data_IF_481631940523
#
_entry.id   IF_481631940523
#
_cell.length_a   1.000
_cell.length_b   1.000
_cell.length_c   1.000
_cell.angle_alpha   90.00
_cell.angle_beta   90.00
_cell.angle_gamma   90.00
#
_symmetry.space_group_name_H-M   'P 1'
#
loop_
_entity.id
_entity.type
_entity.pdbx_description
1 polymer ?
#
# COMPACT_ATOMS: atom_id res chain seq x y z
N UNK A 1 -5.48 5.73 -2.56
CA UNK A 1 -4.07 5.46 -3.46
C UNK A 1 -4.26 3.96 -3.60
N UNK A 2 -4.13 3.53 -4.66
CA UNK A 2 -4.12 2.01 -5.46
C UNK A 2 -2.51 1.45 -5.32
N UNK A 3 -2.06 0.70 -4.84
CA UNK A 3 -0.82 -0.07 -5.34
C UNK A 3 -1.03 -0.59 -6.97
N UNK A 4 0.02 -0.41 -8.20
CA UNK A 4 -0.39 -0.50 -9.16
C UNK A 4 -0.28 -1.91 -9.40
N UNK A 5 -1.15 -2.93 -9.99
CA UNK A 5 -1.58 -4.16 -10.35
C UNK A 5 0.09 -4.71 -10.65
N UNK A 6 0.29 -5.83 -10.16
CA UNK A 6 1.73 -6.47 -9.97
C UNK A 6 1.46 -8.00 -10.08
N UNK A 7 2.17 -8.64 -9.48
CA UNK A 7 2.66 -10.92 -9.60
C UNK A 7 2.11 -11.31 -11.43
N UNK A 8 1.10 -11.72 -11.28
CA UNK A 8 0.29 -12.85 -12.96
C UNK A 8 -0.05 -11.55 -13.64
N UNK A 9 -0.54 -10.56 -13.09
CA UNK A 9 -1.20 -9.09 -13.94
C UNK A 9 0.08 -8.32 -14.47
N UNK A 10 1.23 -8.07 -13.83
CA UNK A 10 2.50 -7.57 -14.22
C UNK A 10 3.21 -8.13 -13.76
N UNK A 11 4.21 -9.59 -13.93
CA UNK A 11 5.45 -9.83 -13.72
C UNK A 11 6.57 -9.32 -13.68
N UNK A 12 6.76 -7.62 -14.82
CA UNK A 12 7.91 -6.65 -14.67
C UNK A 12 7.65 -5.70 -13.80
N UNK A 13 6.59 -5.40 -13.01
CA UNK A 13 6.49 -4.57 -12.04
C UNK A 13 7.77 -4.37 -11.24
N UNK A 14 7.97 -3.13 -11.06
CA UNK A 14 9.27 -2.46 -10.06
C UNK A 14 9.13 -3.38 -8.87
N UNK A 15 7.73 -3.51 -7.96
CA UNK A 15 8.16 -4.21 -6.68
C UNK A 15 7.87 -5.61 -6.95
N UNK A 16 8.50 -6.42 -7.69
CA UNK A 16 8.59 -7.98 -7.67
C UNK A 16 9.91 -8.43 -7.55
N UNK A 17 9.62 -9.27 -6.64
CA UNK A 17 11.19 -10.04 -6.51
C UNK A 17 10.68 -11.21 -6.09
N UNK A 18 11.79 -12.42 -6.72
CA UNK A 18 11.08 -13.89 -6.85
C UNK A 18 10.43 -14.53 -7.29
N UNK A 19 9.53 -13.51 -8.28
CA UNK A 19 8.06 -13.47 -9.34
C UNK A 19 7.00 -13.58 -7.33
N UNK A 20 7.52 -12.97 -6.37
CA UNK A 20 6.58 -12.38 -5.73
C UNK A 20 6.65 -10.87 -5.15
N UNK A 21 5.39 -10.07 -5.01
CA UNK A 21 5.38 -8.49 -4.77
C UNK A 21 5.97 -8.51 -3.29
N UNK A 22 7.14 -8.17 -3.59
CA UNK A 22 7.86 -7.69 -2.27
C UNK A 22 7.37 -6.54 -1.17
N UNK A 23 6.05 -6.01 -1.60
CA UNK A 23 5.17 -5.05 -0.40
C UNK A 23 4.04 -6.15 -0.44
N UNK A 24 3.77 -7.30 -0.66
CA UNK A 24 2.86 -8.35 -0.41
C UNK A 24 1.44 -7.99 -0.57
N UNK A 25 1.58 -7.43 -1.82
CA UNK A 25 0.42 -7.44 -2.74
C UNK A 25 -0.42 -8.21 -3.82
N UNK A 26 -1.82 -9.04 -3.66
CA UNK A 26 -2.93 -8.30 -2.73
C UNK A 26 -2.82 -8.31 -1.76
N UNK A 27 -3.28 -7.77 -0.92
CA UNK A 27 -2.95 -8.02 0.64
C UNK A 27 -4.32 -8.93 0.79
N UNK A 28 -4.69 -9.67 2.00
CA UNK A 28 -5.87 -10.44 2.61
C UNK A 28 -7.32 -9.12 2.84
N UNK A 29 -7.99 -9.79 2.33
CA UNK A 29 -9.39 -8.91 3.38
C UNK A 29 -9.48 -8.98 4.81
N UNK A 30 -9.19 -8.07 5.24
CA UNK A 30 -9.63 -8.03 7.18
C UNK A 30 -11.33 -7.25 7.24
N UNK A 31 -11.89 -7.96 8.52
CA UNK A 31 -13.38 -7.31 8.60
C UNK A 31 -12.38 -6.52 9.95
N UNK A 32 -11.58 -5.95 10.69
CA UNK A 32 -11.01 -5.13 11.18
C UNK A 32 -9.60 -4.82 10.58
N UNK A 33 -8.85 -3.87 12.07
CA UNK A 33 -7.79 -3.56 12.05
C UNK A 33 -7.16 -4.64 13.16
N UNK A 34 -6.36 -5.39 12.41
CA UNK A 34 -5.44 -5.86 13.63
C UNK A 34 -3.87 -5.06 13.82
N UNK A 35 -3.73 -5.40 15.33
CA UNK A 35 -2.54 -5.24 16.03
C UNK A 35 -1.81 -6.38 16.22
N UNK A 36 -0.38 -6.60 15.65
CA UNK A 36 -0.13 -7.54 16.05
C UNK A 36 1.44 -7.49 17.06
N UNK A 37 2.11 -8.04 17.41
CA UNK A 37 3.16 -7.69 18.72
C UNK A 37 4.27 -7.50 17.62
N UNK A 38 4.83 -6.82 18.13
CA UNK A 38 6.03 -5.92 17.14
C UNK A 38 6.17 -6.25 15.86
N UNK A 39 4.60 -5.60 15.40
CA UNK A 39 4.39 -5.58 13.79
C UNK A 39 4.03 -4.66 13.24
N UNK A 40 3.54 -4.69 12.29
CA UNK A 40 3.05 -3.36 11.24
C UNK A 40 1.65 -3.83 11.68
N UNK A 41 0.98 -2.64 11.71
CA UNK A 41 -0.51 -3.47 11.55
C UNK A 41 -1.07 -3.63 10.65
N UNK A 42 -2.45 -4.88 10.07
CA UNK A 42 -2.69 -5.12 9.64
C UNK A 42 -3.96 -4.22 9.24
N UNK A 43 -4.64 -3.80 8.23
CA UNK A 43 -5.63 -2.75 8.19
C UNK A 43 -6.72 -3.59 7.82
N UNK A 44 -7.49 -3.46 8.74
CA UNK A 44 -9.15 -3.54 7.63
C UNK A 44 -9.01 -3.51 5.93
N UNK A 45 -9.84 -4.30 5.05
CA UNK A 45 -9.97 -4.12 4.00
C UNK A 45 -11.25 -5.40 3.61
N UNK A 46 -12.55 -4.61 3.41
CA UNK A 46 -13.94 -5.07 3.07
C UNK A 46 -13.96 -5.61 2.22
N UNK A 47 -14.20 -6.84 1.64
CA UNK A 47 -14.57 -7.35 0.50
C UNK A 47 -15.96 -6.62 0.03
N UNK A 48 -15.78 -6.93 -1.20
CA UNK A 48 -16.79 -6.20 -1.92
C UNK A 48 -18.73 -6.40 -1.64
N UNK A 49 -18.54 -7.59 -1.40
CA UNK A 49 -19.93 -8.19 -0.45
C UNK A 49 -20.09 -7.85 0.84
N UNK A 50 -19.04 -6.68 1.15
CA UNK A 50 -19.08 -6.32 2.94
C UNK A 50 -18.84 -5.01 2.94
N UNK A 51 -19.56 -4.02 1.77
CA UNK A 51 -19.43 -2.53 1.48
C UNK A 51 -18.11 -2.23 1.23
N UNK A 52 -17.03 -3.17 0.46
CA UNK A 52 -15.71 -3.21 -0.20
C UNK A 52 -16.37 -2.19 -1.42
N UNK A 53 -14.70 -1.92 -1.78
CA UNK A 53 -15.37 -1.11 -3.15
C UNK A 53 -14.28 -1.82 -4.86
N UNK A 54 -14.75 -1.31 -5.68
CA UNK A 54 -13.86 -2.37 -6.58
C UNK A 54 -14.50 -1.21 -7.68
N UNK A 55 -12.52 -0.80 -8.34
CA UNK A 55 -12.37 -0.19 -9.70
C UNK A 55 -12.01 -0.74 -10.84
N UNK A 56 -12.37 -0.14 -11.62
CA UNK A 56 -11.21 -0.62 -13.23
C UNK A 56 -10.18 0.47 -13.20
N UNK A 57 -9.23 -0.32 -13.67
CA UNK A 57 -7.95 0.47 -13.94
C UNK A 57 -7.28 0.35 -15.23
N UNK A 58 -6.52 1.02 -15.89
CA UNK A 58 -6.23 0.75 -16.76
C UNK A 58 -4.52 0.29 -16.89
N UNK A 59 -4.10 -0.48 -17.21
CA UNK A 59 -2.55 -0.83 -17.54
C UNK A 59 -1.85 -0.47 -18.47
N UNK A 60 -0.66 -0.22 -17.83
CA UNK A 60 -0.04 0.09 -19.45
C UNK A 60 0.33 -0.59 -20.11
N UNK A 61 0.15 -2.02 -20.55
CA UNK A 61 0.48 -2.51 -21.34
C UNK A 61 -0.95 -2.67 -22.33
N UNK A 62 -1.79 -1.92 -22.13
CA UNK A 62 -3.35 -1.63 -23.02
C UNK A 62 -4.36 -2.92 -22.37
N UNK A 63 -4.32 -3.19 -21.20
CA UNK A 63 -5.34 -3.94 -21.18
C UNK A 63 -6.33 -3.15 -19.44
N UNK A 64 -7.14 -3.84 -19.52
CA UNK A 64 -7.88 -3.25 -17.63
C UNK A 64 -8.09 -4.12 -17.10
N UNK A 65 -7.57 -3.60 -15.80
CA UNK A 65 -8.25 -5.13 -14.38
C UNK A 65 -8.84 -4.00 -13.34
N UNK A 66 -9.72 -5.19 -12.73
CA UNK A 66 -10.32 -4.87 -11.70
C UNK A 66 -9.57 -4.69 -10.47
N UNK A 67 -9.43 -3.60 -9.34
CA UNK A 67 -9.01 -3.56 -8.75
C UNK A 67 -9.69 -3.86 -7.69
N UNK A 68 -9.88 -4.09 -6.53
CA UNK A 68 -10.77 -3.63 -5.05
C UNK A 68 -9.76 -3.59 -4.25
N UNK A 69 -10.28 -3.84 -2.43
CA UNK A 69 -9.84 -2.54 -1.47
C UNK A 69 -8.68 -3.84 -0.83
N UNK A 70 -8.36 -4.57 -1.51
CA UNK A 70 -6.80 -5.49 -0.95
C UNK A 70 -5.44 -4.39 -1.82
N UNK A 71 -5.92 -4.06 -2.83
CA UNK A 71 -5.02 -3.17 -3.19
C UNK A 71 -4.71 -1.61 -2.82
N UNK A 72 -5.29 -1.60 -2.27
CA UNK A 72 -5.32 0.23 -1.59
C UNK A 72 -4.32 0.26 -0.63
N UNK A 73 -3.14 1.35 -0.89
CA UNK A 73 -2.55 1.70 0.04
C UNK A 73 -2.91 2.64 1.11
N UNK A 74 -2.45 2.31 2.32
CA UNK A 74 -2.88 3.53 3.43
C UNK A 74 -2.51 4.70 3.25
N UNK A 75 -4.17 5.76 3.52
CA UNK A 75 -4.06 7.16 3.02
C UNK A 75 -4.64 7.35 4.28
N UNK A 76 -4.61 8.59 4.65
CA UNK A 76 -5.59 9.90 5.32
C UNK A 76 -6.48 10.43 4.24
N UNK A 77 -7.53 10.49 3.71
CA UNK A 77 -8.24 11.23 2.50
C UNK A 77 -8.58 12.74 3.08
N UNK A 78 -8.38 13.30 4.30
CA UNK A 78 -8.38 14.57 4.74
C UNK A 78 -6.94 15.12 4.23
N UNK A 79 -6.32 14.41 4.67
CA UNK A 79 -4.58 14.63 4.28
C UNK A 79 -4.18 14.81 2.77
N UNK A 80 -4.68 13.67 2.01
CA UNK A 80 -4.88 13.56 0.71
C UNK A 80 -5.25 15.10 0.44
N UNK A 81 -6.36 15.25 0.77
CA UNK A 81 -6.92 16.60 -0.08
C UNK A 81 -6.65 17.63 0.36
N UNK A 82 -5.81 17.58 1.39
CA UNK A 82 -5.52 19.32 2.08
C UNK A 82 -3.55 19.28 1.69
N UNK A 83 -3.63 18.54 1.39
CA UNK A 83 -2.04 18.65 0.85
C UNK A 83 -1.55 19.00 -0.80
N UNK A 84 -2.85 17.58 -1.31
CA UNK A 84 -3.13 17.67 -2.89
C UNK A 84 -1.53 17.01 -3.51
N UNK A 85 -1.19 15.90 -2.62
CA UNK A 85 -0.13 15.10 -2.78
C UNK A 85 -0.43 13.63 -2.31
N UNK A 86 1.14 12.37 -3.12
CA UNK A 86 0.49 11.19 -2.84
C UNK A 86 1.16 10.90 -1.55
N UNK A 87 0.43 10.42 -0.91
CA UNK A 87 1.04 10.33 0.80
C UNK A 87 0.71 9.36 1.28
N UNK A 88 1.16 8.61 1.89
CA UNK A 88 0.92 7.20 2.32
C UNK A 88 0.78 7.55 4.12
N UNK A 89 -0.30 6.78 4.64
CA UNK A 89 -0.45 7.34 6.36
C UNK A 89 -0.06 5.72 6.72
N UNK A 90 0.55 5.83 7.99
CA UNK A 90 0.69 4.53 8.51
C UNK A 90 0.42 4.48 9.99
N UNK A 91 -0.36 3.66 10.95
CA UNK A 91 -0.19 3.79 12.05
C UNK A 91 1.32 3.36 13.02
N UNK A 92 1.86 3.93 13.65
CA UNK A 92 2.99 4.07 14.25
C UNK A 92 2.60 3.45 16.00
N UNK A 93 2.69 1.84 15.99
CA UNK A 93 2.67 1.55 17.62
C UNK A 93 3.77 0.61 18.08
N UNK A 94 4.69 -0.11 17.20
CA UNK A 94 5.22 -1.71 17.49
C UNK A 94 6.75 -0.47 17.49
N UNK A 95 7.59 -1.09 17.97
CA UNK A 95 9.18 -0.86 18.14
C UNK A 95 9.82 -0.93 16.86
N UNK A 96 9.34 -1.43 16.16
CA UNK A 96 9.76 -1.76 14.85
C UNK A 96 9.48 -0.56 14.32
N UNK A 97 8.25 0.10 14.07
CA UNK A 97 7.56 1.02 13.41
C UNK A 97 8.27 2.28 13.68
N UNK A 98 8.90 2.45 14.81
CA UNK A 98 9.56 3.58 15.30
C UNK A 98 10.91 3.36 15.04
N UNK A 99 11.51 2.50 15.01
CA UNK A 99 12.72 2.77 14.56
C UNK A 99 13.23 2.64 12.92
N UNK A 100 11.74 1.97 12.44
CA UNK A 100 11.65 2.57 10.61
C UNK A 100 11.67 4.47 10.57
N UNK A 101 10.47 4.75 11.42
CA UNK A 101 10.52 6.29 11.27
C UNK A 101 12.05 6.92 12.44
N UNK A 102 12.81 6.55 12.57
CA UNK A 102 13.81 6.58 13.17
C UNK A 102 14.62 6.77 11.65
N UNK A 103 14.79 5.90 11.21
CA UNK A 103 15.70 5.53 9.92
C UNK A 103 15.78 6.43 8.94
N UNK A 104 14.54 6.73 8.86
CA UNK A 104 13.76 7.44 7.78
C UNK A 104 14.24 9.12 7.91
N UNK A 105 14.46 9.10 9.35
CA UNK A 105 14.74 10.72 9.34
C UNK A 105 16.18 11.00 9.85
N UNK A 106 16.99 9.59 10.13
CA UNK A 106 18.43 9.56 10.03
C UNK A 106 19.11 9.68 8.67
N UNK A 107 18.38 8.96 8.05
CA UNK A 107 18.83 8.47 6.28
C UNK A 107 19.85 9.43 5.77
N UNK A 108 19.43 10.94 5.90
CA UNK A 108 20.13 11.81 5.05
C UNK A 108 18.82 12.14 3.72
N UNK A 109 19.00 13.43 3.97
CA UNK A 109 18.12 13.96 2.23
C UNK A 109 18.51 12.93 1.09
N UNK A 110 17.83 12.15 0.59
CA UNK A 110 17.56 11.38 -0.88
C UNK A 110 17.44 12.83 -1.44
N UNK A 111 18.81 13.52 -1.82
CA UNK A 111 19.01 14.49 -2.90
C UNK A 111 18.38 14.35 -3.91
N UNK A 112 17.73 13.72 -5.08
CA UNK A 112 17.42 14.09 -6.48
C UNK A 112 17.74 15.58 -6.82
N UNK A 113 19.38 15.35 -7.02
CA UNK A 113 19.89 16.01 -7.86
C UNK A 113 19.07 16.59 -9.44
N UNK A 114 18.44 17.02 -9.58
CA UNK A 114 18.06 17.46 -10.99
C UNK A 114 19.22 17.62 -11.99
#
# INVERSE_FOLDING_TARGET
MIHGPCGQQNPSAVCMKNAVCSKGFPKAFLRDTEQGVDSYPKYRRRNPEDGGFTAHIKLSTNGETTVNNRWVVPYNPWLLRQLNCHINVEMCTSVKSIKYILKYVHKGNDQATF
#
